data_IF_534106151455
#
_entry.id   IF_534106151455
#
_cell.length_a   1.000
_cell.length_b   1.000
_cell.length_c   1.000
_cell.angle_alpha   90.00
_cell.angle_beta   90.00
_cell.angle_gamma   90.00
#
_symmetry.space_group_name_H-M   'P 1'
#
loop_
_entity.id
_entity.type
_entity.pdbx_description
1 polymer ?
#
# COMPACT_ATOMS: atom_id res chain seq x y z
N UNK A 1 4.84 -0.56 -22.19
CA UNK A 1 4.07 0.37 -21.11
C UNK A 1 4.53 -0.13 -19.87
N UNK A 2 5.23 1.37 -19.15
CA UNK A 2 5.70 1.48 -18.35
C UNK A 2 5.40 1.41 -16.64
N UNK A 3 6.67 0.37 -16.37
CA UNK A 3 6.92 -0.25 -14.84
C UNK A 3 6.19 0.95 -13.60
N UNK A 4 6.14 2.25 -14.37
CA UNK A 4 5.50 3.23 -13.30
C UNK A 4 3.81 3.12 -13.18
N UNK A 5 3.08 2.51 -14.06
CA UNK A 5 1.88 2.54 -14.36
C UNK A 5 1.51 1.32 -13.73
N UNK A 6 2.26 0.10 -13.01
CA UNK A 6 2.07 -0.82 -12.13
C UNK A 6 2.22 -0.12 -10.77
N UNK A 7 3.42 0.71 -10.68
CA UNK A 7 3.62 1.25 -9.60
C UNK A 7 2.00 2.19 -8.69
N UNK A 8 1.62 2.60 -10.08
CA UNK A 8 0.88 3.70 -9.54
C UNK A 8 -0.61 3.11 -9.43
N UNK A 9 -1.05 1.56 -10.32
CA UNK A 9 -2.20 0.92 -10.09
C UNK A 9 -2.71 0.23 -8.34
N UNK A 10 -0.44 -0.10 -8.38
CA UNK A 10 -0.30 -0.95 -6.58
C UNK A 10 -0.85 0.16 -5.90
N UNK A 11 -0.53 1.70 -5.54
CA UNK A 11 -0.44 2.67 -4.79
C UNK A 11 -2.10 2.69 -4.83
N UNK A 12 -3.01 2.72 -5.59
CA UNK A 12 -4.37 2.82 -5.93
C UNK A 12 -5.01 1.68 -5.01
N UNK A 13 -4.70 0.54 -5.22
CA UNK A 13 -5.47 -0.54 -4.73
C UNK A 13 -4.80 -0.66 -3.35
N UNK A 14 -3.85 -0.03 -2.73
CA UNK A 14 -3.53 -0.10 -1.28
C UNK A 14 -4.28 1.15 -0.64
N UNK A 15 -4.74 2.53 -1.65
CA UNK A 15 -5.21 3.31 -0.80
C UNK A 15 -6.55 2.96 -0.52
N UNK A 16 -7.03 2.23 -1.83
CA UNK A 16 -8.20 1.45 -1.39
C UNK A 16 -8.81 0.64 -0.79
N UNK A 17 -8.02 -0.55 -0.01
CA UNK A 17 -7.44 -1.39 1.50
C UNK A 17 -7.67 -0.53 2.45
N UNK A 18 -6.54 0.46 2.20
CA UNK A 18 -6.37 1.46 3.61
C UNK A 18 -7.43 2.09 4.38
N UNK A 19 -8.23 2.57 2.81
CA UNK A 19 -9.56 3.38 2.94
C UNK A 19 -10.51 2.36 3.93
N UNK A 20 -10.83 1.33 3.34
CA UNK A 20 -11.69 0.32 4.11
C UNK A 20 -11.26 -0.51 5.25
N UNK A 21 -9.71 -0.58 5.50
CA UNK A 21 -9.75 -1.29 6.72
C UNK A 21 -10.01 0.25 7.98
N UNK A 22 -9.62 1.37 8.01
CA UNK A 22 -9.66 2.47 8.35
C UNK A 22 -10.88 2.56 8.63
N UNK A 23 -11.83 2.58 7.59
CA UNK A 23 -13.46 3.09 7.75
C UNK A 23 -14.31 2.04 9.04
N UNK A 24 -13.57 0.96 8.86
CA UNK A 24 -14.35 0.07 9.69
C UNK A 24 -13.99 -0.16 11.11
N UNK A 25 -12.68 0.29 11.33
CA UNK A 25 -11.88 0.46 12.85
C UNK A 25 -12.11 1.74 13.52
N UNK A 26 -12.25 2.88 12.51
CA UNK A 26 -12.57 3.98 13.17
C UNK A 26 -13.70 4.88 12.58
N UNK A 27 -14.02 6.18 13.74
CA UNK A 27 -14.61 6.65 13.71
C UNK A 27 -14.71 8.42 12.99
N UNK A 28 -15.20 8.22 12.13
CA UNK A 28 -14.57 9.68 11.18
C UNK A 28 -14.75 11.06 11.69
N UNK A 29 -13.64 11.94 11.71
CA UNK A 29 -13.92 13.70 12.22
C UNK A 29 -15.04 14.23 11.04
N UNK A 30 -13.99 13.76 9.72
CA UNK A 30 -14.80 14.68 8.40
C UNK A 30 -15.58 14.07 7.48
N UNK A 31 -15.92 14.39 6.68
CA UNK A 31 -17.27 14.07 5.44
C UNK A 31 -16.19 13.28 4.57
N UNK A 32 -16.88 12.33 3.74
CA UNK A 32 -16.37 11.62 2.74
C UNK A 32 -15.51 11.88 1.81
N UNK A 33 -16.39 13.02 1.39
CA UNK A 33 -15.38 13.72 0.46
C UNK A 33 -13.76 14.36 1.14
N UNK A 34 -13.60 15.25 1.94
CA UNK A 34 -12.81 15.36 2.27
C UNK A 34 -11.73 14.49 2.73
N UNK A 35 -11.89 13.06 3.11
CA UNK A 35 -11.37 11.89 3.74
C UNK A 35 -10.79 11.21 2.30
N UNK A 36 -11.29 11.21 1.23
CA UNK A 36 -11.18 10.47 -0.16
C UNK A 36 -9.82 11.73 -0.81
N UNK A 37 -9.98 13.02 -0.72
CA UNK A 37 -9.30 14.02 -0.99
C UNK A 37 -7.96 13.12 -0.81
N UNK A 38 -7.98 13.97 0.95
CA UNK A 38 -6.80 13.48 1.27
C UNK A 38 -5.84 12.43 1.14
N UNK A 39 -6.84 10.98 1.55
CA UNK A 39 -6.19 9.66 1.01
C UNK A 39 -5.47 9.80 -0.24
N UNK A 40 -6.02 10.39 -1.67
CA UNK A 40 -5.70 10.09 -2.84
C UNK A 40 -4.75 11.18 -2.88
N UNK A 41 -4.28 12.66 -2.34
CA UNK A 41 -3.05 13.60 -2.00
C UNK A 41 -2.20 12.82 -1.84
N UNK A 42 -2.50 11.97 -0.97
CA UNK A 42 -1.50 11.16 0.11
C UNK A 42 -0.66 10.01 -0.15
N UNK A 43 -1.21 9.09 -1.07
CA UNK A 43 -1.03 7.81 -1.79
C UNK A 43 -0.12 8.67 -3.25
N UNK A 44 -0.79 9.67 -3.57
CA UNK A 44 -0.16 10.74 -4.90
C UNK A 44 1.56 10.86 -4.57
N UNK A 45 1.38 11.13 -3.18
CA UNK A 45 3.04 11.68 -2.72
C UNK A 45 3.45 10.52 -2.53
N UNK A 46 3.27 9.21 -1.76
CA UNK A 46 4.01 7.79 -1.60
C UNK A 46 4.14 7.34 -3.15
N UNK A 47 3.60 7.38 -4.25
CA UNK A 47 3.48 7.02 -5.81
C UNK A 47 5.44 7.84 -5.67
N UNK A 48 5.25 9.40 -5.68
CA UNK A 48 5.93 10.39 -6.24
C UNK A 48 7.07 9.56 -5.80
N UNK A 49 7.04 9.31 -4.20
CA UNK A 49 7.87 9.01 -3.55
C UNK A 49 9.09 7.55 -4.12
N UNK A 50 8.09 6.80 -4.33
CA UNK A 50 8.96 5.39 -4.97
C UNK A 50 9.38 5.09 -6.12
N UNK A 51 9.66 6.60 -6.74
CA UNK A 51 10.09 6.63 -8.25
C UNK A 51 11.84 7.04 -8.00
N UNK A 52 12.14 7.09 -6.51
CA UNK A 52 13.45 6.84 -6.51
C UNK A 52 14.00 6.03 -5.71
N UNK A 53 13.40 4.76 -5.46
CA UNK A 53 13.88 3.24 -5.48
C UNK A 53 14.12 3.67 -4.16
N UNK A 54 14.31 4.15 -3.00
CA UNK A 54 15.04 3.92 -1.65
C UNK A 54 13.67 3.51 -0.69
N UNK A 55 14.24 2.50 -0.71
CA UNK A 55 13.26 1.39 0.42
C UNK A 55 12.97 2.07 1.75
N UNK A 56 13.80 2.67 2.53
CA UNK A 56 13.71 2.80 3.28
C UNK A 56 12.89 4.04 3.61
N UNK A 57 13.36 5.30 3.02
CA UNK A 57 12.13 6.19 2.59
C UNK A 57 11.27 6.01 2.45
N UNK A 58 10.99 4.89 1.64
CA UNK A 58 9.14 4.54 0.96
C UNK A 58 8.70 4.40 2.82
N UNK A 59 9.54 3.72 2.72
CA UNK A 59 8.83 3.15 4.57
C UNK A 59 8.03 3.92 5.46
N UNK A 60 9.46 4.63 5.94
CA UNK A 60 8.96 6.20 6.94
C UNK A 60 7.47 6.93 6.09
N UNK A 61 8.10 6.81 4.68
CA UNK A 61 6.91 7.96 4.54
C UNK A 61 5.10 7.37 3.89
N UNK A 62 5.39 6.15 4.12
CA UNK A 62 4.39 5.49 4.03
C UNK A 62 3.57 5.46 5.66
N UNK A 63 4.46 4.88 6.66
CA UNK A 63 3.69 4.78 7.57
C UNK A 63 3.77 6.23 8.22
N UNK A 64 4.37 7.32 7.96
CA UNK A 64 3.95 8.85 7.89
C UNK A 64 3.04 9.25 7.31
N UNK A 65 2.28 8.58 6.12
CA UNK A 65 1.23 9.54 5.34
C UNK A 65 -0.08 8.90 6.19
N UNK A 66 0.17 7.13 6.78
CA UNK A 66 -1.04 6.57 7.01
C UNK A 66 -1.42 7.20 8.06
N UNK A 67 0.04 7.77 9.41
CA UNK A 67 -0.07 8.03 10.67
C UNK A 67 -0.87 9.55 10.62
N UNK A 68 -0.75 9.69 9.86
CA UNK A 68 -1.38 11.95 9.81
C UNK A 68 -2.60 11.62 9.36
N UNK A 69 -2.66 10.66 8.33
CA UNK A 69 -4.29 10.52 7.78
C UNK A 69 -5.25 10.07 8.95
N UNK A 70 -4.84 9.19 9.52
CA UNK A 70 -5.28 8.68 10.98
C UNK A 70 -5.91 9.85 12.17
N UNK A 71 -4.36 10.54 11.99
CA UNK A 71 -4.40 11.53 13.73
C UNK A 71 -6.09 12.56 13.19
N UNK A 72 -5.44 12.61 11.85
CA UNK A 72 -6.26 14.29 11.29
C UNK A 72 -7.49 14.06 10.91
N UNK A 73 -8.23 13.19 10.60
CA UNK A 73 -9.33 12.31 9.65
C UNK A 73 -10.26 11.59 10.48
N UNK A 74 -9.69 11.19 11.62
CA UNK A 74 -10.34 10.11 12.40
C UNK A 74 -10.23 10.73 14.51
N UNK A 75 -10.99 10.14 14.89
CA UNK A 75 -11.08 10.23 16.28
C UNK A 75 -10.39 8.83 16.68
N UNK A 76 -9.29 9.02 16.82
CA UNK A 76 -7.99 8.10 17.53
C UNK A 76 -6.94 9.03 18.51
N UNK A 77 -6.29 8.50 19.27
CA UNK A 77 -5.09 8.77 20.02
C UNK A 77 -3.98 8.43 19.00
N UNK A 78 -3.00 9.41 19.17
CA UNK A 78 -1.74 9.24 18.60
C UNK A 78 -0.97 7.56 18.56
N UNK A 79 -1.23 7.01 19.59
CA UNK A 79 -0.54 5.73 20.12
C UNK A 79 -1.49 4.86 18.89
N UNK A 80 -2.86 4.76 19.24
CA UNK A 80 -3.70 4.18 18.13
C UNK A 80 -3.62 4.28 16.83
N UNK A 81 -2.69 5.66 16.40
CA UNK A 81 -2.66 5.52 14.90
C UNK A 81 -1.69 5.38 14.36
N UNK A 82 -0.53 5.28 15.17
CA UNK A 82 0.99 5.25 15.22
C UNK A 82 1.19 3.32 15.13
N UNK A 83 0.21 2.63 15.98
CA UNK A 83 -0.05 1.06 15.84
C UNK A 83 -0.54 0.75 14.57
N UNK A 84 -1.67 1.12 14.45
CA UNK A 84 -2.23 0.97 13.32
C UNK A 84 -1.31 1.15 11.67
N UNK A 85 -0.69 2.17 11.58
CA UNK A 85 -0.30 2.77 10.53
C UNK A 85 1.14 1.51 10.55
N UNK A 86 1.59 1.57 11.77
CA UNK A 86 2.64 0.14 11.24
C UNK A 86 2.33 -1.28 11.23
N UNK A 87 1.05 -1.13 11.71
CA UNK A 87 0.40 -2.87 11.54
C UNK A 87 0.09 -2.72 10.23
N UNK A 88 -0.65 -2.05 9.44
CA UNK A 88 -0.59 -1.88 8.29
C UNK A 88 0.28 -2.19 7.28
N UNK A 89 1.33 -1.49 7.04
CA UNK A 89 2.71 -1.70 6.30
C UNK A 89 3.51 -3.18 6.73
N UNK A 90 3.32 -3.25 7.93
CA UNK A 90 3.84 -5.14 7.96
C UNK A 90 3.01 -5.99 7.33
N UNK A 91 1.52 -5.60 7.30
CA UNK A 91 0.92 -6.71 6.69
C UNK A 91 0.92 -6.37 5.45
N UNK A 92 0.96 -5.35 4.83
CA UNK A 92 0.99 -5.29 3.11
C UNK A 92 2.68 -6.07 2.66
N UNK A 93 3.18 -6.07 3.92
CA UNK A 93 4.57 -6.42 3.64
C UNK A 93 4.35 -7.90 3.99
N UNK A 94 4.23 -8.74 4.64
CA UNK A 94 4.08 -9.84 4.70
C UNK A 94 2.94 -10.58 3.82
N UNK A 95 1.98 -9.94 3.41
CA UNK A 95 1.34 -10.26 2.24
C UNK A 95 1.85 -10.53 0.97
N UNK A 96 3.13 -10.13 0.72
CA UNK A 96 3.99 -9.61 -0.64
C UNK A 96 5.29 -11.07 -0.40
N UNK A 97 5.70 -11.17 0.87
CA UNK A 97 6.76 -12.08 0.69
C UNK A 97 6.01 -13.43 0.51
N UNK A 98 4.73 -13.66 0.54
CA UNK A 98 4.62 -15.36 0.27
C UNK A 98 4.28 -14.85 -1.59
N UNK A 99 3.81 -14.24 -1.95
CA UNK A 99 3.23 -14.26 -3.24
C UNK A 99 4.99 -14.02 -4.18
N UNK A 100 5.79 -13.25 -3.65
CA UNK A 100 7.27 -13.17 -4.24
C UNK A 100 8.02 -14.81 -4.19
N UNK A 101 7.86 -15.41 -2.88
CA UNK A 101 8.41 -16.60 -2.91
C UNK A 101 7.45 -17.63 -3.63
N UNK A 102 6.18 -17.77 -4.06
CA UNK A 102 5.70 -18.42 -4.99
C UNK A 102 6.01 -18.39 -6.04
N UNK A 103 6.15 -17.37 -6.67
CA UNK A 103 6.83 -16.90 -7.92
C UNK A 103 7.63 -17.01 -8.13
N UNK A 104 8.72 -16.43 -7.38
CA UNK A 104 10.14 -16.94 -7.64
C UNK A 104 10.62 -18.79 -7.92
N UNK A 105 9.43 -19.24 -7.38
CA UNK A 105 9.83 -20.91 -7.31
C UNK A 105 9.40 -21.60 -8.96
N UNK A 106 8.87 -21.09 -9.29
CA UNK A 106 7.65 -20.97 -10.56
C UNK A 106 8.64 -20.65 -11.88
N UNK A 107 9.71 -19.62 -11.82
CA UNK A 107 9.87 -18.75 -12.84
C UNK A 107 11.37 -18.41 -12.71
N UNK A 108 12.12 -19.49 -13.64
CA UNK A 108 13.87 -19.09 -13.45
C UNK A 108 14.08 -18.07 -13.53
N UNK A 109 15.48 -17.71 -12.59
CA UNK A 109 15.75 -16.17 -13.05
C UNK A 109 15.98 -15.75 -14.00
N UNK A 110 16.08 -16.06 -15.00
CA UNK A 110 16.35 -15.79 -16.34
C UNK A 110 14.79 -15.29 -16.95
N UNK A 111 13.70 -15.59 -16.76
CA UNK A 111 12.08 -15.16 -16.76
C UNK A 111 11.89 -14.12 -15.64
N UNK A 112 12.33 -14.13 -14.38
CA UNK A 112 12.27 -13.12 -13.57
C UNK A 112 13.06 -11.12 -14.31
N UNK A 113 14.56 -11.67 -14.70
CA UNK A 113 14.84 -10.73 -15.20
C UNK A 113 14.56 -9.84 -16.40
N UNK A 114 13.53 -10.82 -17.28
CA UNK A 114 12.96 -10.21 -18.64
C UNK A 114 11.18 -10.21 -18.33
N UNK A 115 11.33 -10.28 -16.89
CA UNK A 115 10.33 -10.40 -16.14
C UNK A 115 8.79 -9.32 -16.98
N UNK A 116 8.02 -9.46 -17.79
CA UNK A 116 7.04 -8.56 -18.41
C UNK A 116 6.23 -7.80 -17.72
N UNK A 117 6.00 -6.85 -18.12
CA UNK A 117 4.74 -6.37 -17.80
C UNK A 117 3.34 -6.65 -17.02
N UNK A 118 3.22 -7.89 -17.30
CA UNK A 118 2.33 -8.94 -17.16
C UNK A 118 2.00 -9.74 -15.85
N UNK A 119 3.64 -9.81 -15.45
CA UNK A 119 4.24 -11.02 -14.49
C UNK A 119 4.18 -9.76 -13.34
N UNK A 120 4.73 -8.56 -13.29
CA UNK A 120 4.58 -7.46 -11.87
C UNK A 120 3.53 -7.23 -11.80
N UNK A 121 2.26 -7.29 -12.38
CA UNK A 121 1.08 -6.88 -12.34
C UNK A 121 0.00 -8.21 -11.90
N UNK A 122 0.47 -9.60 -12.58
CA UNK A 122 0.05 -10.02 -11.85
C UNK A 122 0.46 -10.39 -10.25
N UNK A 123 2.26 -10.24 -9.99
CA UNK A 123 2.18 -10.33 -8.54
C UNK A 123 1.48 -8.72 -7.65
N UNK A 124 1.42 -8.12 -8.20
CA UNK A 124 0.73 -6.56 -7.55
C UNK A 124 -0.92 -7.17 -7.38
N UNK A 125 -1.30 -8.06 -8.28
CA UNK A 125 -2.74 -7.89 -7.98
C UNK A 125 -2.71 -9.31 -7.07
N UNK A 126 -2.06 -10.09 -7.27
CA UNK A 126 -2.28 -11.51 -6.35
C UNK A 126 -1.81 -11.42 -4.83
N UNK A 127 -1.04 -10.00 -4.69
CA UNK A 127 -0.31 -9.47 -3.65
C UNK A 127 -1.33 -8.50 -2.84
N UNK A 128 -2.18 -8.02 -3.22
CA UNK A 128 -3.01 -7.28 -2.97
C UNK A 128 -4.71 -8.11 -2.72
N UNK A 129 -4.92 -8.55 -3.71
CA UNK A 129 -6.45 -9.57 -3.21
C UNK A 129 -5.79 -10.60 -2.09
N UNK A 130 -4.46 -10.96 -1.81
CA UNK A 130 -4.44 -11.82 -0.36
C UNK A 130 -4.25 -10.89 0.43
N UNK A 131 -3.89 -9.66 1.25
CA UNK A 131 -4.02 -8.86 1.62
C UNK A 131 -5.34 -8.27 2.44
N UNK A 132 -6.45 -8.30 0.34
CA UNK A 132 -7.54 -7.89 0.73
C UNK A 132 -8.53 -9.26 1.45
N UNK A 133 -8.23 -10.28 1.22
CA UNK A 133 -8.59 -11.34 1.83
C UNK A 133 -8.12 -11.54 3.49
N UNK A 134 -7.13 -10.92 3.57
CA UNK A 134 -6.86 -11.10 5.18
C UNK A 134 -7.32 -9.96 6.68
N UNK A 135 -7.48 -9.17 5.46
CA UNK A 135 -8.60 -7.81 6.30
C UNK A 135 -9.66 -8.18 6.20
#
# INVERSE_FOLDING_TARGET
MDERICYFFSFLIEGLVFWNYVSILFVPKYSTKIRFVCLSSGFFILFLSSLHNVFLLNCILYTTVCFLYLIFLYKTSWYYALFHSLLFEVLTGACELPVYSFLSTFLTSASLRAADFHLKLLFAVMSKTLFFAVM
#
